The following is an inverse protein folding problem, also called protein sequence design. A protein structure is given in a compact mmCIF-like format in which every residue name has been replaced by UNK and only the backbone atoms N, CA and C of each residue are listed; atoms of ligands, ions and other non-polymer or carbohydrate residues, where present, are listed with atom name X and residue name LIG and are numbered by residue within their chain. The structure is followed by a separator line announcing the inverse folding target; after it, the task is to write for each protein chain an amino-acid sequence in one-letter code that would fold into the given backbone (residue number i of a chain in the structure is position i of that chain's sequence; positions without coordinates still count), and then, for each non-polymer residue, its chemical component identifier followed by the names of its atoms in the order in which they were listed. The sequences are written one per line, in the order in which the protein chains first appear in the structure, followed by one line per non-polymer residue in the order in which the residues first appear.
data_IF_474272184883
#
_entry.id   IF_474272184883
#
_cell.length_a   1.000
_cell.length_b   1.000
_cell.length_c   1.000
_cell.angle_alpha   90.00
_cell.angle_beta   90.00
_cell.angle_gamma   90.00
#
_symmetry.space_group_name_H-M   'P 1'
#
loop_
_entity.id
_entity.type
_entity.pdbx_description
1 polymer ?
#
# COMPACT_ATOMS: atom_id res chain seq x y z
N UNK A 1 -5.29 13.45 -17.52
CA UNK A 1 -6.35 14.10 -16.34
C UNK A 1 -6.04 13.44 -15.35
N UNK A 2 -5.34 13.46 -14.22
CA UNK A 2 -5.54 12.84 -12.79
C UNK A 2 -6.57 13.51 -12.01
N UNK A 3 -7.43 12.14 -11.69
CA UNK A 3 -8.48 12.62 -10.82
C UNK A 3 -7.75 12.96 -9.59
N UNK A 4 -8.82 14.06 -8.59
CA UNK A 4 -7.95 14.92 -7.78
C UNK A 4 -8.57 13.56 -6.66
N UNK A 5 -7.16 13.35 -5.59
CA UNK A 5 -7.27 12.90 -4.53
C UNK A 5 -8.70 12.59 -3.86
N UNK A 6 -9.56 11.99 -3.53
CA UNK A 6 -10.82 11.73 -3.69
C UNK A 6 -10.97 12.28 -2.02
N UNK A 7 -11.99 13.20 -0.88
CA UNK A 7 -11.78 13.62 0.23
C UNK A 7 -11.80 12.56 1.19
N UNK A 8 -10.86 12.23 2.40
CA UNK A 8 -10.58 11.68 3.27
C UNK A 8 -12.29 10.55 3.55
N UNK A 9 -13.18 10.34 3.08
CA UNK A 9 -14.46 9.67 3.54
C UNK A 9 -14.33 8.74 4.55
N UNK A 10 -15.63 7.79 5.03
CA UNK A 10 -15.44 7.50 6.02
C UNK A 10 -14.86 6.46 6.60
N UNK A 11 -14.48 6.29 7.93
CA UNK A 11 -13.36 5.58 8.57
C UNK A 11 -12.57 4.05 8.11
N UNK A 12 -11.25 4.26 7.48
CA UNK A 12 -10.93 2.90 7.16
C UNK A 12 -11.36 1.53 7.81
N UNK A 13 -11.19 0.69 6.86
CA UNK A 13 -11.60 -0.48 7.30
C UNK A 13 -10.64 -1.34 7.84
N UNK A 14 -9.75 -1.04 7.48
CA UNK A 14 -8.37 -1.80 8.12
C UNK A 14 -7.21 -0.93 7.74
N UNK A 15 -6.35 -0.64 8.93
CA UNK A 15 -4.98 0.15 8.64
C UNK A 15 -3.46 -1.01 8.74
N UNK A 16 -2.62 -0.98 8.06
CA UNK A 16 -1.24 -1.26 7.96
C UNK A 16 -0.59 -0.38 7.63
N UNK A 17 0.35 -0.42 8.58
CA UNK A 17 1.84 0.36 9.10
C UNK A 17 3.28 -0.14 8.87
N UNK A 18 4.10 0.36 7.57
CA UNK A 18 4.92 0.07 7.57
C UNK A 18 6.41 0.66 7.55
N UNK A 19 7.34 0.35 7.21
CA UNK A 19 8.44 1.07 7.10
C UNK A 19 8.04 2.51 6.21
N UNK A 20 7.66 2.23 5.06
CA UNK A 20 7.25 2.86 4.05
C UNK A 20 6.06 4.04 4.29
N UNK A 21 5.47 3.35 4.93
CA UNK A 21 4.21 4.11 5.05
C UNK A 21 3.37 3.60 5.37
N UNK A 22 2.23 4.44 6.02
CA UNK A 22 0.93 3.59 5.91
C UNK A 22 -0.19 3.37 4.46
N UNK A 23 -0.49 1.95 4.78
CA UNK A 23 -2.20 1.86 3.63
C UNK A 23 -3.10 1.74 4.67
N UNK A 24 -4.19 2.22 4.35
CA UNK A 24 -5.15 2.71 4.65
C UNK A 24 -6.17 1.88 3.55
N UNK A 25 -7.26 0.99 3.82
CA UNK A 25 -8.42 0.00 3.08
C UNK A 25 -9.50 1.05 3.25
N UNK A 26 -10.09 1.35 2.40
CA UNK A 26 -11.16 1.90 2.11
C UNK A 26 -12.29 0.63 1.33
N UNK A 27 -13.30 0.86 1.39
CA UNK A 27 -14.75 0.09 1.01
C UNK A 27 -14.80 0.00 -0.93
N UNK A 28 -14.14 1.24 -1.20
CA UNK A 28 -14.13 1.33 -2.58
C UNK A 28 -12.93 1.62 -3.09
N UNK A 29 -11.06 1.92 -2.13
CA UNK A 29 -10.01 2.45 -2.58
C UNK A 29 -8.97 1.96 -1.39
N UNK A 30 -7.81 1.71 -1.68
CA UNK A 30 -6.69 1.62 -0.84
C UNK A 30 -5.74 3.01 -1.11
N UNK A 31 -6.05 3.52 0.04
CA UNK A 31 -4.91 4.70 0.31
C UNK A 31 -3.58 4.47 0.91
N UNK A 32 -2.20 5.12 0.04
CA UNK A 32 -1.23 4.44 0.71
C UNK A 32 -0.69 5.98 1.13
N UNK A 33 -0.44 5.81 1.91
CA UNK A 33 0.17 7.49 2.57
C UNK A 33 1.62 7.04 3.41
N UNK A 34 2.54 7.46 2.50
CA UNK A 34 3.79 7.60 2.86
C UNK A 34 4.82 8.58 3.78
N UNK A 35 4.19 8.29 5.22
CA UNK A 35 4.34 9.22 6.12
C UNK A 35 5.52 8.95 6.84
N UNK A 36 6.00 7.47 6.67
CA UNK A 36 6.54 6.42 7.41
C UNK A 36 8.58 7.17 7.76
N UNK A 37 9.32 6.20 8.50
CA UNK A 37 10.63 6.59 9.07
C UNK A 37 11.49 7.04 7.67
N UNK A 38 11.40 6.21 6.57
CA UNK A 38 11.62 6.33 5.12
C UNK A 38 11.73 7.18 4.47
N UNK A 39 10.82 8.04 4.80
CA UNK A 39 11.06 9.95 4.36
C UNK A 39 11.57 10.75 4.72
N UNK A 40 11.70 10.39 6.09
CA UNK A 40 12.76 11.06 7.15
C UNK A 40 14.39 10.98 6.69
N UNK A 41 14.40 9.68 6.31
CA UNK A 41 15.80 9.42 5.80
C UNK A 41 16.31 10.09 4.32
N UNK A 42 15.13 10.03 3.48
CA UNK A 42 14.76 10.10 2.32
C UNK A 42 15.02 11.80 2.28
N UNK A 43 14.57 12.70 2.96
CA UNK A 43 14.43 14.32 3.22
C UNK A 43 15.80 14.47 3.56
N UNK A 44 16.97 13.68 4.05
CA UNK A 44 18.09 13.57 4.58
C UNK A 44 19.23 13.70 3.18
N UNK A 45 18.31 12.61 2.29
CA UNK A 45 19.15 12.62 1.07
C UNK A 45 18.43 13.59 0.01
N UNK A 46 19.22 14.17 -0.90
CA UNK A 46 18.93 15.31 -2.10
C UNK A 46 17.91 14.94 -2.84
N UNK A 47 17.51 13.51 -2.39
CA UNK A 47 16.36 12.76 -3.72
C UNK A 47 15.13 13.27 -3.24
N UNK A 48 14.76 14.49 -3.96
CA UNK A 48 13.31 14.63 -3.31
C UNK A 48 12.06 14.30 -4.31
N UNK A 49 11.91 13.02 -2.86
CA UNK A 49 10.52 12.84 -3.88
C UNK A 49 9.22 13.39 -3.20
N UNK A 50 8.53 13.41 -4.12
CA UNK A 50 7.46 14.14 -3.73
C UNK A 50 6.22 13.28 -2.20
N UNK A 51 6.02 13.89 -1.09
CA UNK A 51 4.59 13.23 -0.80
C UNK A 51 3.69 12.68 -1.92
N UNK A 52 3.74 11.81 -1.78
CA UNK A 52 2.78 11.08 -3.20
C UNK A 52 1.73 10.31 -2.11
N UNK A 53 0.58 10.75 -1.23
CA UNK A 53 -0.62 9.98 -1.06
C UNK A 53 -1.35 9.92 -2.51
N UNK A 54 -1.38 8.26 -2.33
CA UNK A 54 -1.65 7.85 -3.53
C UNK A 54 -3.09 7.30 -3.19
N UNK A 55 -4.11 7.19 -4.10
CA UNK A 55 -5.46 6.87 -3.85
C UNK A 55 -6.00 6.13 -5.00
N UNK A 56 -5.74 4.49 -4.63
CA UNK A 56 -5.91 3.73 -5.77
C UNK A 56 -7.45 3.12 -5.49
N UNK A 57 -8.33 2.88 -6.71
CA UNK A 57 -9.47 2.40 -6.46
C UNK A 57 -9.65 1.26 -6.70
N UNK A 58 -10.46 0.19 -5.75
CA UNK A 58 -9.95 -1.58 -5.81
C UNK A 58 -10.37 -1.98 -7.16
N UNK A 59 -11.44 -1.73 -7.58
CA UNK A 59 -11.97 -2.15 -9.29
C UNK A 59 -10.66 -1.96 -10.59
N UNK A 60 -9.98 -0.86 -10.20
CA UNK A 60 -8.42 -0.78 -10.62
C UNK A 60 -7.72 -1.52 -10.76
N UNK A 61 -7.17 -2.12 -9.66
CA UNK A 61 -6.73 -3.02 -9.24
C UNK A 61 -6.21 -4.65 -9.69
N UNK A 62 -5.50 -4.41 -10.58
CA UNK A 62 -5.46 -5.62 -10.99
C UNK A 62 -4.64 -6.57 -10.37
N UNK A 63 -3.61 -6.45 -9.85
CA UNK A 63 -2.99 -7.91 -8.88
C UNK A 63 -2.51 -6.93 -7.73
N UNK A 64 -2.74 -7.60 -6.67
CA UNK A 64 -1.29 -7.28 -4.85
C UNK A 64 -0.44 -8.50 -5.23
N UNK A 65 0.30 -8.21 -4.81
CA UNK A 65 2.05 -8.86 -5.45
C UNK A 65 2.96 -8.11 -3.98
N UNK A 66 3.51 -9.28 -3.24
CA UNK A 66 4.04 -9.06 -1.88
C UNK A 66 5.35 -9.66 -2.19
N UNK A 67 6.78 -8.75 -2.65
CA UNK A 67 7.60 -8.95 -2.60
C UNK A 67 8.51 -9.23 -1.61
N UNK A 68 8.78 -10.48 -1.65
CA UNK A 68 9.24 -11.32 0.09
C UNK A 68 10.94 -11.83 -1.08
N UNK A 69 12.23 -11.12 -0.81
CA UNK A 69 13.60 -11.38 -1.03
C UNK A 69 13.80 -11.82 0.39
N UNK A 70 14.87 -12.52 0.03
CA UNK A 70 14.99 -13.97 1.50
C UNK A 70 16.12 -12.72 2.11
N UNK A 71 16.91 -11.62 1.54
CA UNK A 71 17.96 -11.06 2.47
C UNK A 71 17.48 -9.52 2.63
N UNK A 72 16.11 -8.95 2.29
CA UNK A 72 15.99 -7.70 1.78
C UNK A 72 14.63 -7.57 2.52
N UNK A 73 14.04 -6.00 2.64
CA UNK A 73 12.70 -4.98 3.33
C UNK A 73 11.34 -6.21 2.34
N UNK A 74 10.51 -6.79 2.99
CA UNK A 74 9.41 -6.83 2.62
C UNK A 74 8.51 -5.73 1.99
N UNK A 75 8.26 -5.68 0.97
CA UNK A 75 7.02 -4.77 0.20
C UNK A 75 6.11 -5.46 -0.28
N UNK A 76 4.60 -4.56 -0.21
CA UNK A 76 3.30 -5.11 -1.13
C UNK A 76 3.91 -3.81 -2.84
N UNK A 77 3.45 -4.61 -3.62
CA UNK A 77 3.12 -3.80 -4.86
C UNK A 77 1.80 -3.92 -5.28
N UNK A 78 0.93 -2.90 -5.52
CA UNK A 78 -0.51 -2.53 -6.03
C UNK A 78 0.31 -2.41 -7.44
N UNK A 79 -0.72 -3.36 -8.57
CA UNK A 79 -0.87 -3.17 -10.42
C UNK A 79 -1.97 -2.70 -10.33
N UNK A 80 -2.49 -1.99 -11.37
CA UNK A 80 -3.25 -1.23 -11.90
C UNK A 80 -3.08 -1.09 -13.27
N UNK A 81 -4.50 -0.51 -14.30
CA UNK A 81 -4.17 -0.25 -15.30
C UNK A 81 -3.65 1.34 -15.16
N UNK A 82 -2.60 1.22 -16.58
CA UNK A 82 -1.87 2.31 -16.14
C UNK A 82 -0.37 2.61 -15.57
N UNK A 83 -0.71 1.50 -14.70
CA UNK A 83 1.09 1.84 -13.53
C UNK A 83 2.05 1.39 -14.66
N UNK A 84 3.52 2.29 -14.46
CA UNK A 84 4.72 2.12 -14.82
C UNK A 84 5.31 0.57 -14.16
N UNK A 85 5.46 0.24 -16.17
CA UNK A 85 5.90 -1.28 -15.69
C UNK A 85 6.97 -1.66 -14.91
N UNK A 86 7.20 -3.04 -14.16
CA UNK A 86 7.61 -2.94 -13.20
C UNK A 86 9.08 -2.78 -13.26
N UNK A 87 9.63 -1.79 -12.72
CA UNK A 87 11.05 -1.65 -12.64
C UNK A 87 12.34 -2.79 -12.66
N UNK A 88 13.21 -3.25 -13.72
CA UNK A 88 13.66 -4.47 -13.03
C UNK A 88 14.83 -4.09 -11.28
N UNK A 89 14.92 -3.44 -10.87
CA UNK A 89 15.69 -2.79 -9.83
C UNK A 89 14.81 -2.99 -8.55
N UNK A 90 14.83 -3.36 -7.54
CA UNK A 90 14.25 -3.96 -6.69
C UNK A 90 14.44 -2.76 -5.60
N UNK A 91 15.17 -1.59 -5.61
CA UNK A 91 14.83 -0.50 -5.10
C UNK A 91 13.96 0.47 -5.65
N UNK A 92 14.23 0.29 -6.92
CA UNK A 92 13.06 1.33 -8.12
C UNK A 92 11.84 0.91 -7.71
N UNK A 93 11.43 -0.86 -7.46
CA UNK A 93 10.44 -1.35 -7.69
C UNK A 93 9.69 -0.87 -5.98
N UNK A 94 10.56 -1.00 -5.08
CA UNK A 94 10.03 -0.75 -3.37
C UNK A 94 10.02 0.60 -3.24
N UNK A 95 10.43 1.73 -4.04
CA UNK A 95 10.05 2.85 -3.82
C UNK A 95 8.76 3.65 -4.87
N UNK A 96 8.38 3.00 -5.69
CA UNK A 96 7.84 3.00 -7.24
C UNK A 96 6.75 3.48 -5.93
N UNK A 97 5.57 4.71 -6.24
CA UNK A 97 4.37 5.33 -6.28
C UNK A 97 2.81 4.07 -5.90
N UNK A 98 3.42 3.36 -6.25
CA UNK A 98 2.67 1.78 -5.92
C UNK A 98 2.37 0.65 -5.39
N UNK A 99 4.12 0.67 -4.25
CA UNK A 99 4.82 -0.30 -3.87
C UNK A 99 5.12 0.82 -2.19
N UNK A 100 4.87 -0.17 -1.57
CA UNK A 100 5.16 0.31 -0.20
C UNK A 100 5.92 -0.85 0.62
N UNK A 101 6.54 -0.59 1.47
CA UNK A 101 7.73 -1.24 2.31
C UNK A 101 6.93 -1.73 3.64
N UNK A 102 7.09 -3.09 3.92
CA UNK A 102 6.41 -3.64 4.80
C UNK A 102 7.35 -3.49 6.12
N UNK A 103 6.99 -4.06 7.30
CA UNK A 103 7.63 -3.66 8.69
C UNK A 103 8.79 -5.18 8.16
N UNK A 104 9.90 -5.28 8.79
CA UNK A 104 10.91 -6.33 9.02
C UNK A 104 10.48 -7.67 10.07
N UNK A 105 9.36 -6.61 11.31
CA UNK A 105 8.96 -8.04 12.24
C UNK A 105 7.67 -7.86 12.01
N UNK A 106 6.82 -7.28 11.76
CA UNK A 106 5.16 -7.29 11.55
C UNK A 106 4.56 -6.54 10.62
N UNK A 107 3.91 -8.13 9.78
CA UNK A 107 3.65 -8.26 8.74
C UNK A 107 2.05 -8.38 8.80
N UNK A 108 1.16 -8.73 9.85
CA UNK A 108 0.27 -9.40 9.75
C UNK A 108 -0.86 -8.50 9.66
N UNK A 109 -0.54 -7.00 9.65
CA UNK A 109 -1.65 -5.85 9.43
C UNK A 109 -1.71 -5.94 7.95
N UNK A 110 -0.21 -5.63 7.27
CA UNK A 110 -0.48 -5.93 5.75
C UNK A 110 -1.00 -7.08 5.33
N UNK A 111 -1.16 -8.72 5.87
CA UNK A 111 -1.23 -9.64 5.30
C UNK A 111 -2.99 -9.59 5.54
N UNK A 112 -3.46 -9.06 6.71
CA UNK A 112 -5.38 -9.06 6.87
C UNK A 112 -5.40 -7.93 5.56
N UNK A 113 -4.64 -6.79 5.22
CA UNK A 113 -5.22 -5.39 4.40
C UNK A 113 -5.29 -6.60 3.16
N UNK A 114 -4.59 -7.23 2.71
CA UNK A 114 -4.36 -7.88 1.26
C UNK A 114 -5.71 -8.84 1.04
N UNK A 115 -6.07 -9.50 2.14
CA UNK A 115 -6.73 -10.59 2.20
C UNK A 115 -8.11 -9.47 1.93
N UNK A 116 -8.50 -8.58 3.26
CA UNK A 116 -9.62 -7.59 2.97
C UNK A 116 -9.95 -7.48 1.44
N UNK A 117 -8.63 -6.55 1.44
CA UNK A 117 -9.14 -5.57 -0.10
C UNK A 117 -9.11 -7.25 -1.67
N UNK A 118 -8.87 -7.90 -1.25
CA UNK A 118 -9.06 -9.47 -2.22
C UNK A 118 -10.51 -9.90 -2.16
N UNK A 119 -10.97 -9.91 -0.60
CA UNK A 119 -12.61 -10.08 -0.53
C UNK A 119 -13.36 -9.10 -1.33
N UNK A 120 -12.66 -7.67 -0.81
CA UNK A 120 -13.95 -7.14 -1.26
C UNK A 120 -13.74 -6.84 -3.24
N UNK A 121 -12.67 -7.01 -3.52
CA UNK A 121 -12.44 -7.03 -4.92
C UNK A 121 -13.09 -8.39 -5.35
N UNK A 122 -13.51 -9.58 -5.10
CA UNK A 122 -14.64 -10.40 -5.45
C UNK A 122 -15.76 -10.41 -4.97
N UNK A 123 -16.04 -9.10 -4.36
CA UNK A 123 -17.46 -9.05 -3.71
C UNK A 123 -18.16 -9.74 -2.43
N UNK A 124 -16.98 -10.09 -1.83
CA UNK A 124 -16.87 -11.79 -0.66
C UNK A 124 -17.09 -10.58 0.57
N UNK A 125 -17.62 -11.02 1.84
CA UNK A 125 -17.52 -10.30 3.05
C UNK A 125 -15.87 -10.45 3.58
N UNK A 126 -15.74 -9.30 4.47
CA UNK A 126 -14.50 -9.65 4.85
C UNK A 126 -14.31 -10.39 5.80
N UNK A 127 -13.63 -11.32 6.11
CA UNK A 127 -13.79 -12.14 7.27
C UNK A 127 -13.56 -11.45 8.72
N UNK A 128 -14.72 -11.30 9.52
CA UNK A 128 -14.38 -11.07 10.69
C UNK A 128 -12.99 -11.21 11.52
N UNK A 129 -12.53 -12.07 11.32
CA UNK A 129 -11.16 -12.79 11.70
C UNK A 129 -10.07 -11.44 11.62
N UNK A 130 -10.15 -10.74 10.70
CA UNK A 130 -8.94 -9.71 10.06
C UNK A 130 -9.96 -8.54 10.99
N UNK A 131 -10.46 -8.21 11.27
CA UNK A 131 -11.69 -6.67 11.98
C UNK A 131 -10.69 -7.09 13.63
N UNK A 132 -9.89 -5.98 14.08
CA UNK A 132 -9.42 -6.13 15.13
C UNK A 132 -10.90 -6.10 16.43
N UNK A 133 -10.60 -7.23 17.00
CA UNK A 133 -11.56 -6.74 17.92
C UNK A 133 -11.22 -6.52 19.37
N UNK A 134 -11.44 -4.95 19.32
CA UNK A 134 -11.02 -3.83 20.60
C UNK A 134 -10.63 -4.88 21.82
#
# INVERSE_FOLDING_TARGET
MRRPPPPAGPHPILEAHGWGGLVALHADRIEIRRVGFLHVVMDLLPLHIPRVDSSIFLDTITAIEVVRPLTMVEFVRFSYAGNPEGSHSYWAAAFADNAVMMNLLDNRGFYRLIEAANALRRGQPIPETLIPMG
#
